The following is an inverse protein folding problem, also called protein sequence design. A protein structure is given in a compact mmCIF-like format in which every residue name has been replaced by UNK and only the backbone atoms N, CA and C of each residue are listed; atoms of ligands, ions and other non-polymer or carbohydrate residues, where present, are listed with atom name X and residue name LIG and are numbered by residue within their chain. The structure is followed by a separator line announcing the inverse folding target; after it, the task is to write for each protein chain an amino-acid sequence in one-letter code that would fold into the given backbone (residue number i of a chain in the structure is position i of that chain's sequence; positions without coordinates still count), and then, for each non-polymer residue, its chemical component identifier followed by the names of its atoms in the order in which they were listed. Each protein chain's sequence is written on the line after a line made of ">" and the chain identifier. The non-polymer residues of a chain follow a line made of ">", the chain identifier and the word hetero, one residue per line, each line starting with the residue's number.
data_IF_587169412272
#
_entry.id   IF_587169412272
#
_cell.length_a   1.000
_cell.length_b   1.000
_cell.length_c   1.000
_cell.angle_alpha   90.00
_cell.angle_beta   90.00
_cell.angle_gamma   90.00
#
_symmetry.space_group_name_H-M   'P 1'
#
loop_
_entity.id
_entity.type
_entity.pdbx_description
1 polymer ?
#
# COMPACT_ATOMS: atom_id res chain seq x y z
N UNK A 1 46.28 12.15 -25.89
CA UNK A 1 45.13 10.91 -26.38
C UNK A 1 43.78 11.36 -25.44
N UNK A 2 42.82 11.88 -26.57
CA UNK A 2 41.52 12.39 -25.94
C UNK A 2 40.72 11.18 -25.74
N UNK A 3 39.55 11.13 -25.35
CA UNK A 3 38.89 10.06 -24.50
C UNK A 3 37.66 9.73 -26.36
N UNK A 4 37.60 9.05 -26.46
CA UNK A 4 36.44 8.88 -27.53
C UNK A 4 35.43 9.22 -27.12
N UNK A 5 34.09 10.00 -27.41
CA UNK A 5 32.88 10.79 -27.82
C UNK A 5 32.09 9.55 -27.09
N UNK A 6 31.26 10.54 -26.68
CA UNK A 6 30.12 10.11 -26.30
C UNK A 6 29.04 10.89 -27.19
N UNK A 7 28.93 9.72 -27.73
CA UNK A 7 27.80 9.97 -29.13
C UNK A 7 26.22 10.19 -28.12
N UNK A 8 25.79 11.60 -28.03
CA UNK A 8 23.61 12.04 -27.72
C UNK A 8 23.01 12.31 -28.81
N UNK A 9 22.46 11.45 -29.29
CA UNK A 9 21.48 11.38 -30.53
C UNK A 9 20.75 12.69 -30.45
N UNK A 10 20.27 13.60 -31.09
CA UNK A 10 19.68 14.90 -31.02
C UNK A 10 18.36 14.56 -30.68
N UNK A 11 17.80 15.65 -29.25
CA UNK A 11 16.49 15.09 -29.27
C UNK A 11 16.03 15.94 -30.19
N UNK A 12 15.03 15.48 -31.33
CA UNK A 12 14.61 16.20 -32.04
C UNK A 12 13.00 16.29 -31.69
N UNK A 13 12.87 18.13 -31.93
CA UNK A 13 11.28 18.96 -31.30
C UNK A 13 10.45 18.28 -32.18
N UNK A 14 9.36 16.99 -30.97
CA UNK A 14 8.03 17.08 -31.76
C UNK A 14 7.11 18.18 -31.40
N UNK A 15 7.19 18.97 -31.66
CA UNK A 15 6.16 20.23 -31.98
C UNK A 15 4.39 19.70 -31.82
N UNK A 16 3.30 19.87 -31.31
CA UNK A 16 2.56 19.08 -31.17
C UNK A 16 1.39 19.77 -32.16
N UNK A 17 0.59 18.32 -32.80
CA UNK A 17 -0.40 19.08 -33.66
C UNK A 17 -1.60 18.45 -33.24
N UNK A 18 -2.51 19.51 -32.53
CA UNK A 18 -3.27 19.52 -31.64
C UNK A 18 -4.72 19.50 -32.93
N UNK A 19 -5.59 18.69 -33.24
CA UNK A 19 -6.48 18.47 -33.77
C UNK A 19 -7.63 18.99 -32.98
N UNK A 20 -8.33 20.32 -33.31
CA UNK A 20 -9.36 20.41 -32.74
C UNK A 20 -10.38 19.49 -33.77
N UNK A 21 -11.27 19.17 -33.17
CA UNK A 21 -12.58 18.32 -34.40
C UNK A 21 -13.72 18.30 -33.08
N UNK A 22 -14.24 19.37 -33.36
CA UNK A 22 -15.76 19.59 -32.36
C UNK A 22 -16.46 18.63 -33.68
N UNK A 23 -17.27 17.94 -32.87
CA UNK A 23 -18.92 17.34 -33.59
C UNK A 23 -19.74 17.39 -32.24
N UNK A 24 -20.79 18.67 -32.59
CA UNK A 24 -21.84 18.51 -31.95
C UNK A 24 -22.59 17.35 -32.59
N UNK A 25 -23.86 16.29 -32.35
CA UNK A 25 -24.36 16.01 -33.06
C UNK A 25 -25.22 16.23 -31.83
N UNK A 26 -27.02 16.33 -32.60
CA UNK A 26 -27.93 16.37 -32.01
C UNK A 26 -28.55 15.61 -31.58
N UNK A 27 -29.17 15.40 -30.21
CA UNK A 27 -30.07 14.44 -28.94
C UNK A 27 -31.38 14.46 -30.06
N UNK A 28 -31.96 13.57 -30.67
CA UNK A 28 -33.42 13.44 -30.71
C UNK A 28 -33.90 12.44 -29.55
N UNK A 29 -35.00 13.04 -29.07
CA UNK A 29 -35.75 12.30 -27.60
C UNK A 29 -36.70 10.99 -28.46
N UNK A 30 -36.17 9.71 -28.81
CA UNK A 30 -36.65 8.62 -29.02
C UNK A 30 -37.59 7.90 -27.62
N UNK A 31 -39.34 8.66 -27.93
CA UNK A 31 -40.14 8.15 -27.11
C UNK A 31 -40.33 6.61 -27.28
N UNK A 32 -40.31 5.26 -26.63
CA UNK A 32 -41.13 3.93 -26.82
C UNK A 32 -40.57 3.16 -27.07
N UNK A 33 -40.07 2.00 -25.70
CA UNK A 33 -40.63 0.82 -25.45
C UNK A 33 -40.02 0.19 -24.50
N UNK A 34 -41.48 0.16 -23.32
CA UNK A 34 -41.09 -0.83 -22.09
C UNK A 34 -40.52 -2.07 -22.48
N UNK A 35 -39.81 -2.49 -22.51
CA UNK A 35 -38.91 -3.71 -22.70
C UNK A 35 -38.65 -3.95 -21.07
N UNK A 36 -39.88 -4.90 -20.46
CA UNK A 36 -39.52 -6.47 -19.36
C UNK A 36 -39.03 -7.25 -19.80
N UNK A 37 -37.96 -7.12 -19.87
CA UNK A 37 -36.98 -8.16 -20.01
C UNK A 37 -35.20 -8.67 -20.30
N UNK A 38 -35.62 -9.35 -18.85
CA UNK A 38 -34.48 -10.18 -18.63
C UNK A 38 -32.85 -9.38 -18.53
N UNK A 39 -32.34 -8.14 -18.36
CA UNK A 39 -31.31 -7.98 -18.07
C UNK A 39 -31.10 -8.83 -16.79
N UNK A 40 -31.12 -9.64 -16.23
CA UNK A 40 -30.01 -10.28 -15.23
C UNK A 40 -29.22 -9.95 -15.76
N UNK A 41 -28.35 -8.31 -15.19
CA UNK A 41 -26.86 -7.82 -15.77
C UNK A 41 -26.07 -8.60 -15.17
N UNK A 42 -25.39 -9.42 -16.12
CA UNK A 42 -24.52 -10.39 -15.71
C UNK A 42 -23.17 -9.70 -15.30
N UNK A 43 -23.15 -9.08 -14.09
CA UNK A 43 -22.14 -8.08 -13.13
C UNK A 43 -20.81 -9.50 -13.57
N UNK A 44 -20.43 -9.08 -14.32
CA UNK A 44 -19.37 -10.12 -14.82
C UNK A 44 -18.17 -10.12 -12.79
N UNK A 45 -18.02 -11.52 -13.44
CA UNK A 45 -17.72 -11.68 -11.77
C UNK A 45 -16.63 -11.43 -11.59
N UNK A 46 -16.50 -10.36 -10.73
CA UNK A 46 -15.45 -9.19 -9.94
C UNK A 46 -14.27 -10.32 -9.87
N UNK A 47 -13.13 -10.51 -10.60
CA UNK A 47 -12.10 -11.60 -10.98
C UNK A 47 -11.24 -12.25 -9.75
N UNK A 48 -12.13 -13.63 -9.40
CA UNK A 48 -12.50 -13.62 -8.08
C UNK A 48 -10.98 -14.61 -7.75
N UNK A 49 -10.69 -15.34 -9.10
CA UNK A 49 -9.05 -15.74 -9.05
C UNK A 49 -8.06 -15.19 -9.00
N UNK A 50 -8.28 -13.47 -9.25
CA UNK A 50 -6.81 -12.69 -8.42
C UNK A 50 -7.14 -13.18 -7.17
N UNK A 51 -7.47 -13.24 -6.25
CA UNK A 51 -7.56 -13.57 -4.96
C UNK A 51 -7.06 -14.89 -4.43
N UNK A 52 -6.85 -15.87 -5.22
CA UNK A 52 -7.01 -17.32 -4.69
C UNK A 52 -5.41 -17.68 -5.04
N UNK A 53 -4.76 -17.69 -4.16
CA UNK A 53 -3.17 -17.66 -4.42
C UNK A 53 -2.80 -18.84 -4.89
N UNK A 54 -1.75 -19.33 -5.86
CA UNK A 54 -1.47 -20.41 -6.57
C UNK A 54 -0.38 -21.00 -5.75
N UNK A 55 -0.65 -22.00 -5.58
CA UNK A 55 0.18 -23.05 -4.67
C UNK A 55 1.65 -22.47 -4.92
N UNK A 56 2.27 -23.32 -3.61
CA UNK A 56 3.84 -22.69 -3.75
C UNK A 56 4.88 -23.75 -4.15
N UNK A 57 5.68 -23.30 -5.28
CA UNK A 57 6.48 -24.10 -5.73
C UNK A 57 7.28 -24.95 -4.80
N UNK A 58 7.26 -26.09 -5.17
CA UNK A 58 8.12 -27.01 -4.28
C UNK A 58 9.80 -27.44 -4.14
N UNK A 59 10.34 -26.60 -5.44
CA UNK A 59 11.52 -27.05 -5.62
C UNK A 59 12.09 -26.13 -4.77
N UNK A 60 13.46 -26.45 -4.33
CA UNK A 60 14.60 -26.32 -3.16
C UNK A 60 15.06 -25.45 -3.32
N UNK A 61 15.81 -25.32 -4.50
CA UNK A 61 16.56 -24.47 -5.69
C UNK A 61 16.24 -23.33 -5.97
N UNK A 62 14.92 -23.14 -6.20
CA UNK A 62 13.87 -21.82 -6.47
C UNK A 62 13.89 -21.16 -5.65
N UNK A 63 13.29 -22.07 -4.33
CA UNK A 63 12.80 -21.24 -2.68
C UNK A 63 14.54 -20.76 -2.56
N UNK A 64 15.44 -21.32 -2.44
CA UNK A 64 17.03 -20.63 -2.01
C UNK A 64 17.18 -19.43 -2.63
N UNK A 65 17.07 -19.53 -4.26
CA UNK A 65 16.96 -18.50 -4.96
C UNK A 65 16.26 -17.23 -4.89
N UNK A 66 15.02 -17.41 -4.70
CA UNK A 66 13.68 -16.12 -3.86
C UNK A 66 14.46 -16.13 -3.21
N UNK A 67 14.88 -16.47 -2.01
CA UNK A 67 15.03 -16.38 -0.42
C UNK A 67 16.28 -15.41 -0.47
N UNK A 68 17.50 -15.39 -1.19
CA UNK A 68 18.30 -14.82 -1.27
C UNK A 68 18.22 -13.42 -2.23
N UNK A 69 17.41 -13.35 -3.13
CA UNK A 69 16.54 -12.23 -4.01
C UNK A 69 15.95 -11.41 -3.33
N UNK A 70 14.91 -11.93 -2.09
CA UNK A 70 14.15 -11.63 -1.60
C UNK A 70 15.15 -10.40 -0.36
N UNK A 71 16.26 -11.26 0.30
CA UNK A 71 17.08 -11.12 1.12
C UNK A 71 17.78 -9.98 0.92
N UNK A 72 18.32 -9.68 -0.07
CA UNK A 72 19.33 -8.48 -1.11
C UNK A 72 17.93 -7.23 -1.26
N UNK A 73 17.15 -7.49 -1.30
CA UNK A 73 15.73 -6.23 -1.92
C UNK A 73 15.19 -6.33 -0.31
N UNK A 74 15.12 -6.80 0.60
CA UNK A 74 14.79 -6.84 2.03
C UNK A 74 16.22 -5.19 2.79
N UNK A 75 17.69 -5.74 2.24
CA UNK A 75 18.64 -5.15 2.98
C UNK A 75 18.71 -3.92 1.91
N UNK A 76 18.39 -3.68 0.42
CA UNK A 76 18.64 -2.23 0.29
C UNK A 76 17.01 -1.39 0.39
N UNK A 77 16.32 -1.96 0.88
CA UNK A 77 14.80 -1.13 1.08
C UNK A 77 15.26 -0.81 2.75
N UNK A 78 15.47 -1.64 3.77
CA UNK A 78 16.29 -1.29 5.01
C UNK A 78 17.11 0.36 5.18
N UNK A 79 18.04 -0.01 4.14
CA UNK A 79 18.76 1.13 3.88
C UNK A 79 18.47 2.23 3.30
N UNK A 80 17.50 2.10 2.07
CA UNK A 80 16.93 3.47 1.59
C UNK A 80 16.10 3.92 2.86
N UNK A 81 15.23 3.09 3.91
CA UNK A 81 14.25 3.53 4.83
C UNK A 81 14.93 4.40 5.78
N UNK A 82 16.28 4.27 6.10
CA UNK A 82 16.97 4.29 7.31
C UNK A 82 17.78 5.97 6.36
N UNK A 83 17.88 5.80 5.39
CA UNK A 83 18.50 7.59 4.83
C UNK A 83 16.97 8.65 4.80
N UNK A 84 15.87 7.96 3.92
CA UNK A 84 14.52 9.06 4.28
C UNK A 84 14.83 9.62 5.48
N UNK A 85 14.97 8.24 6.73
CA UNK A 85 14.17 8.59 8.41
C UNK A 85 15.14 9.72 8.06
N UNK A 86 16.75 9.66 8.28
CA UNK A 86 17.52 11.08 8.49
C UNK A 86 17.16 12.14 8.14
N UNK A 87 16.52 12.06 6.83
CA UNK A 87 16.20 12.84 6.00
C UNK A 87 14.73 13.62 6.63
N UNK A 88 13.78 12.85 7.51
CA UNK A 88 12.66 13.43 7.50
C UNK A 88 13.09 13.91 9.18
N UNK A 89 14.36 13.51 9.91
CA UNK A 89 14.87 13.80 10.83
C UNK A 89 15.61 15.67 10.77
N UNK A 90 16.15 16.38 9.60
CA UNK A 90 16.48 17.44 9.60
C UNK A 90 15.72 18.02 9.08
N UNK A 91 15.38 19.86 9.83
CA UNK A 91 14.15 20.33 9.29
C UNK A 91 14.11 20.70 7.77
N UNK A 92 12.46 21.28 7.55
CA UNK A 92 12.37 21.21 5.89
C UNK A 92 13.22 22.43 5.25
N UNK A 93 13.60 23.31 5.91
CA UNK A 93 14.44 25.01 5.66
C UNK A 93 16.04 24.45 5.30
N UNK A 94 16.58 23.31 5.90
CA UNK A 94 17.70 23.00 5.63
C UNK A 94 18.35 21.82 4.53
N UNK A 95 16.74 21.62 4.16
CA UNK A 95 16.52 20.27 3.00
C UNK A 95 17.06 20.80 1.59
N UNK A 96 18.21 20.05 0.95
CA UNK A 96 18.23 20.55 -0.65
C UNK A 96 16.93 20.21 -1.14
N UNK A 97 16.76 20.83 -2.32
CA UNK A 97 15.75 20.42 -3.68
C UNK A 97 15.58 19.21 -3.93
N UNK A 98 16.66 18.18 -3.60
CA UNK A 98 17.01 16.69 -4.58
C UNK A 98 16.08 15.79 -3.31
N UNK A 99 16.77 16.29 -1.95
CA UNK A 99 16.25 15.55 -0.26
C UNK A 99 14.89 15.81 -0.20
N UNK A 100 14.46 17.07 -0.66
CA UNK A 100 12.61 17.04 -0.58
C UNK A 100 12.02 16.48 -1.99
N UNK A 101 12.48 16.31 -2.56
CA UNK A 101 12.14 15.31 -3.97
C UNK A 101 11.93 13.89 -3.12
N UNK A 102 13.01 13.05 -2.53
CA UNK A 102 12.93 12.19 -2.00
C UNK A 102 12.48 11.72 -1.51
N UNK A 103 12.07 12.87 -0.21
CA UNK A 103 10.95 12.77 0.62
C UNK A 103 9.52 12.43 0.16
N UNK A 104 9.04 13.28 -0.61
CA UNK A 104 7.92 13.58 -1.36
C UNK A 104 7.50 12.01 -1.83
N UNK A 105 8.63 11.74 -2.86
CA UNK A 105 8.33 10.45 -3.36
C UNK A 105 8.31 9.40 -2.63
N UNK A 106 9.08 9.17 -1.72
CA UNK A 106 9.30 8.28 -0.67
C UNK A 106 7.12 8.74 0.06
N UNK A 107 6.63 9.27 0.13
CA UNK A 107 5.49 10.24 1.19
C UNK A 107 4.65 9.14 0.20
N UNK A 108 4.67 10.07 -1.47
CA UNK A 108 3.52 9.43 -2.58
C UNK A 108 3.64 7.96 -2.53
N UNK A 109 4.75 7.78 -2.57
CA UNK A 109 4.71 5.89 -2.55
C UNK A 109 4.09 5.13 -1.63
N UNK A 110 4.07 5.74 -0.67
CA UNK A 110 3.46 5.19 0.57
C UNK A 110 1.57 5.70 0.62
N UNK A 111 1.59 7.05 0.68
CA UNK A 111 -0.02 6.91 0.10
C UNK A 111 -0.42 6.40 -1.03
N UNK A 112 0.34 6.10 -2.34
CA UNK A 112 -0.56 5.02 -2.92
C UNK A 112 -0.56 3.52 -2.70
N UNK A 113 0.33 2.76 -1.88
CA UNK A 113 0.59 1.65 -1.47
C UNK A 113 -1.00 1.41 -0.31
N UNK A 114 -0.75 2.63 0.30
CA UNK A 114 -1.98 2.33 1.48
C UNK A 114 -3.12 2.32 0.76
N UNK A 115 -3.40 3.43 -0.12
CA UNK A 115 -4.52 3.18 -0.86
C UNK A 115 -5.38 2.42 -1.97
N UNK A 116 -3.74 1.84 -2.75
CA UNK A 116 -4.67 0.37 -3.19
C UNK A 116 -4.95 -0.76 -2.25
N UNK A 117 -4.54 -0.88 -1.09
CA UNK A 117 -4.79 -1.28 -0.03
C UNK A 117 -6.36 -1.49 0.66
N UNK A 118 -6.48 -0.20 0.69
CA UNK A 118 -7.82 0.12 1.13
C UNK A 118 -8.84 -0.33 -0.02
N UNK A 119 -8.66 0.25 -1.46
CA UNK A 119 -9.42 -0.30 -2.22
C UNK A 119 -9.23 -1.78 -2.53
N UNK A 120 -8.63 -2.82 -2.69
CA UNK A 120 -8.47 -4.07 -2.23
C UNK A 120 -9.37 -4.42 -1.05
N UNK A 121 -9.45 -3.57 -0.03
CA UNK A 121 -10.25 -4.29 1.17
C UNK A 121 -11.47 -4.06 1.10
N UNK A 122 -11.89 -3.40 0.10
CA UNK A 122 -13.26 -2.95 -0.48
C UNK A 122 -13.64 -3.58 -1.40
N UNK A 123 -13.25 -3.74 -2.19
CA UNK A 123 -13.52 -4.81 -3.79
C UNK A 123 -13.08 -6.34 -2.72
N UNK A 124 -12.52 -6.28 -1.87
CA UNK A 124 -12.91 -8.01 -1.10
C UNK A 124 -13.87 -8.01 -0.26
N UNK A 125 -14.23 -6.77 0.67
CA UNK A 125 -15.75 -6.69 0.78
C UNK A 125 -16.95 -6.99 0.05
N UNK A 126 -16.74 -6.21 -0.85
CA UNK A 126 -17.88 -6.40 -1.95
C UNK A 126 -17.99 -7.66 -2.37
N UNK A 127 -17.03 -8.38 -2.84
CA UNK A 127 -16.68 -9.56 -3.24
C UNK A 127 -17.27 -10.69 -2.56
N UNK A 128 -17.38 -10.68 -1.32
CA UNK A 128 -17.70 -11.70 -0.22
C UNK A 128 -19.18 -11.20 -0.11
N UNK A 129 -19.98 -9.84 0.41
CA UNK A 129 -21.38 -9.53 0.36
C UNK A 129 -21.90 -10.18 -1.04
N UNK A 130 -21.38 -10.07 -2.19
CA UNK A 130 -22.13 -10.46 -3.56
C UNK A 130 -22.27 -11.94 -3.60
N UNK A 131 -20.94 -12.92 -2.96
CA UNK A 131 -20.98 -14.18 -2.54
C UNK A 131 -22.70 -14.92 -1.62
N UNK A 132 -22.20 -14.05 -0.63
CA UNK A 132 -23.19 -14.46 0.67
C UNK A 132 -24.33 -14.08 0.45
N UNK A 133 -25.27 -13.10 -0.51
CA UNK A 133 -26.27 -12.36 -0.74
C UNK A 133 -26.70 -13.81 -2.09
N UNK A 134 -26.06 -14.88 -2.51
CA UNK A 134 -26.67 -16.23 -3.32
C UNK A 134 -26.68 -17.20 -2.35
N UNK A 135 -27.80 -17.82 -1.86
CA UNK A 135 -28.27 -18.80 -1.66
C UNK A 135 -26.73 -20.02 -1.76
N UNK A 136 -26.61 -21.03 -0.78
CA UNK A 136 -25.42 -21.90 -0.68
C UNK A 136 -25.19 -22.94 -2.10
N UNK A 137 -26.61 -23.73 -2.24
CA UNK A 137 -26.82 -24.12 -3.40
C UNK A 137 -26.36 -23.60 -4.76
N UNK A 138 -26.33 -22.14 -4.86
CA UNK A 138 -26.16 -21.76 -5.93
C UNK A 138 -24.67 -21.16 -6.11
N UNK A 139 -23.92 -21.24 -5.27
CA UNK A 139 -22.20 -20.83 -4.95
C UNK A 139 -21.44 -21.76 -5.86
N UNK A 140 -20.54 -21.16 -6.67
CA UNK A 140 -19.67 -22.09 -7.35
C UNK A 140 -18.79 -22.48 -6.11
N UNK A 141 -17.40 -23.31 -6.91
CA UNK A 141 -16.31 -23.93 -5.64
C UNK A 141 -15.36 -22.74 -5.61
N UNK A 142 -15.55 -22.10 -6.28
CA UNK A 142 -14.19 -20.86 -6.19
C UNK A 142 -15.02 -19.93 -5.59
N UNK A 143 -15.90 -19.83 -5.92
CA UNK A 143 -16.44 -18.58 -4.50
C UNK A 143 -16.66 -19.25 -2.82
N UNK A 144 -16.68 -20.76 -2.69
CA UNK A 144 -16.91 -21.49 -1.54
C UNK A 144 -15.48 -21.59 -1.10
N UNK A 145 -14.24 -21.65 -2.00
CA UNK A 145 -12.95 -21.31 -1.65
C UNK A 145 -12.71 -20.03 -1.43
N UNK A 146 -12.71 -18.94 -2.00
CA UNK A 146 -13.03 -17.74 -1.55
C UNK A 146 -13.18 -16.93 -0.31
N UNK A 147 -14.44 -17.69 -0.04
CA UNK A 147 -15.08 -17.68 1.77
C UNK A 147 -14.60 -18.25 2.62
N UNK A 148 -13.98 -19.50 2.58
CA UNK A 148 -13.14 -20.09 3.27
C UNK A 148 -11.72 -19.78 3.65
N UNK A 149 -11.17 -19.11 2.76
CA UNK A 149 -9.88 -18.45 2.36
C UNK A 149 -9.77 -17.08 2.95
N UNK A 150 -11.13 -16.20 3.14
CA UNK A 150 -11.37 -14.95 3.96
C UNK A 150 -11.48 -15.38 5.03
N UNK A 151 -12.61 -15.87 5.65
CA UNK A 151 -13.20 -16.62 6.91
C UNK A 151 -11.92 -17.06 7.72
N UNK A 152 -11.04 -17.72 7.15
CA UNK A 152 -9.62 -18.49 7.76
C UNK A 152 -8.77 -17.24 8.04
N UNK A 153 -8.43 -16.31 7.23
CA UNK A 153 -7.79 -15.38 7.30
C UNK A 153 -8.73 -14.07 8.21
N UNK A 154 -9.76 -13.79 8.38
CA UNK A 154 -10.27 -13.34 9.46
C UNK A 154 -9.77 -13.90 10.63
N UNK A 155 -10.04 -15.23 11.18
CA UNK A 155 -10.27 -15.63 12.00
C UNK A 155 -8.11 -15.99 12.49
N UNK A 156 -7.40 -15.96 11.89
CA UNK A 156 -6.03 -15.94 12.11
C UNK A 156 -5.45 -14.86 12.28
N UNK A 157 -6.58 -13.20 11.70
CA UNK A 157 -5.81 -12.09 12.39
C UNK A 157 -6.46 -11.79 13.68
N UNK A 158 -7.41 -11.99 13.87
CA UNK A 158 -8.25 -11.86 15.17
C UNK A 158 -7.63 -12.55 16.51
N UNK A 159 -7.58 -13.97 16.12
CA UNK A 159 -6.43 -14.64 17.18
C UNK A 159 -4.77 -13.60 17.18
N UNK A 160 -4.32 -13.69 16.24
CA UNK A 160 -2.97 -12.65 16.63
C UNK A 160 -3.16 -11.58 17.11
N UNK A 161 -4.41 -10.22 17.57
CA UNK A 161 -4.45 -9.58 17.51
C UNK A 161 -4.59 -9.91 19.27
N UNK A 162 -5.82 -11.27 19.31
CA UNK A 162 -5.79 -11.29 20.80
C UNK A 162 -4.31 -11.80 21.80
N UNK A 163 -3.56 -12.77 20.57
CA UNK A 163 -2.24 -12.56 21.36
C UNK A 163 -1.18 -11.62 21.75
N UNK A 164 -1.53 -10.56 20.38
CA UNK A 164 -0.29 -9.34 21.04
C UNK A 164 -1.40 -8.75 22.12
N UNK A 165 -2.28 -8.48 22.32
CA UNK A 165 -2.95 -8.14 23.68
C UNK A 165 -2.55 -8.75 24.96
N UNK A 166 -2.83 -10.13 24.86
CA UNK A 166 -2.24 -10.69 25.73
C UNK A 166 -0.60 -10.30 26.18
N UNK A 167 0.00 -10.55 25.16
CA UNK A 167 1.62 -10.27 25.39
C UNK A 167 1.70 -9.21 26.13
N UNK A 168 0.80 -8.16 25.21
CA UNK A 168 1.10 -6.02 25.84
C UNK A 168 0.88 -6.05 27.36
N UNK A 169 -0.71 -7.26 27.62
CA UNK A 169 -1.04 -7.07 29.16
C UNK A 169 0.01 -7.73 29.85
N UNK A 170 1.08 -9.13 29.41
CA UNK A 170 1.66 -9.41 30.53
C UNK A 170 3.05 -8.65 30.17
N UNK A 171 3.33 -7.66 29.37
CA UNK A 171 4.34 -6.60 30.03
C UNK A 171 4.42 -5.37 30.49
N UNK A 172 2.99 -5.63 30.90
CA UNK A 172 2.49 -4.04 31.82
C UNK A 172 2.18 -3.11 30.87
N UNK A 173 2.21 -2.95 29.67
CA UNK A 173 1.86 -2.31 28.59
C UNK A 173 0.14 -2.22 28.61
N UNK A 174 -0.44 -1.65 29.76
CA UNK A 174 -1.82 -1.90 29.68
C UNK A 174 -2.10 -0.63 29.03
N UNK A 175 -3.18 -0.98 27.66
CA UNK A 175 -3.90 -0.05 26.59
C UNK A 175 -4.10 0.59 27.57
N UNK A 176 -3.74 1.75 27.96
CA UNK A 176 -3.97 3.12 28.21
C UNK A 176 -5.84 3.86 27.55
N UNK A 177 -6.51 2.68 27.92
CA UNK A 177 -8.14 2.66 27.29
C UNK A 177 -9.65 2.66 28.66
N UNK A 178 -9.09 2.31 29.53
CA UNK A 178 -10.12 2.52 30.65
C UNK A 178 -10.10 2.73 32.16
N UNK A 179 -8.73 2.63 32.63
CA UNK A 179 -9.00 2.77 33.82
C UNK A 179 -8.15 4.02 34.01
N UNK A 180 -8.41 4.93 34.52
CA UNK A 180 -8.46 6.45 35.36
C UNK A 180 -7.61 5.97 36.67
N UNK A 181 -6.30 5.95 36.23
CA UNK A 181 -5.70 6.12 37.54
C UNK A 181 -5.43 7.03 38.01
N UNK A 182 -5.49 7.31 38.86
CA UNK A 182 -6.48 8.85 39.61
C UNK A 182 -5.14 9.13 40.06
N UNK A 183 -4.07 9.09 39.75
CA UNK A 183 -2.35 9.87 40.43
C UNK A 183 -1.44 10.13 39.00
N UNK A 184 -1.15 9.88 38.04
CA UNK A 184 -0.38 10.25 36.70
C UNK A 184 -1.01 11.07 35.78
N UNK A 185 -0.12 12.87 35.90
CA UNK A 185 -0.78 13.56 35.45
C UNK A 185 -0.98 13.45 33.43
N UNK A 186 -2.30 14.08 33.14
CA UNK A 186 -2.51 13.51 31.97
C UNK A 186 -1.84 14.13 31.24
N UNK A 187 -0.87 13.45 30.68
CA UNK A 187 0.13 13.65 29.49
C UNK A 187 -0.25 13.47 28.24
N UNK A 188 -1.26 13.41 27.63
CA UNK A 188 -2.19 13.31 26.44
C UNK A 188 -1.16 13.04 25.14
N UNK A 189 -1.28 11.90 24.65
CA UNK A 189 -0.24 11.30 23.71
C UNK A 189 0.14 12.18 22.57
N UNK A 190 -0.83 13.13 22.33
CA UNK A 190 -0.36 13.92 20.79
C UNK A 190 0.60 15.49 21.72
N UNK A 191 1.12 15.22 22.83
CA UNK A 191 1.93 16.53 22.97
C UNK A 191 0.87 17.41 23.93
N UNK A 192 1.25 18.38 24.50
CA UNK A 192 0.40 19.70 24.97
C UNK A 192 0.17 20.02 23.88
N UNK A 193 -1.27 20.24 23.54
CA UNK A 193 -2.48 21.39 22.54
C UNK A 193 -1.11 22.74 22.81
N UNK A 194 -0.32 22.91 21.63
CA UNK A 194 -0.68 24.76 21.54
C UNK A 194 -1.55 25.21 22.05
N UNK A 195 -0.97 26.18 22.78
CA UNK A 195 -1.95 27.10 24.05
C UNK A 195 -2.57 27.82 23.15
N UNK A 196 -2.38 28.28 21.81
CA UNK A 196 -3.43 29.30 20.90
C UNK A 196 -4.86 28.27 20.96
N UNK A 197 -5.26 26.91 21.62
CA UNK A 197 -6.11 26.34 20.64
C UNK A 197 -7.07 26.35 22.33
N UNK A 198 -6.59 26.40 23.48
CA UNK A 198 -7.61 26.29 24.62
C UNK A 198 -8.48 27.44 25.18
N UNK A 199 -8.35 28.59 24.43
CA UNK A 199 -8.79 29.79 24.39
C UNK A 199 -10.16 29.92 23.35
N UNK A 200 -10.51 29.03 22.39
CA UNK A 200 -11.78 28.86 22.09
C UNK A 200 -12.86 28.23 21.98
N UNK A 201 -12.39 27.39 23.56
CA UNK A 201 -13.46 26.63 23.90
C UNK A 201 -13.80 26.24 25.17
N UNK A 202 -13.54 27.35 25.75
CA UNK A 202 -13.79 27.72 26.93
C UNK A 202 -15.16 29.21 27.11
N UNK A 203 -15.27 29.57 26.40
CA UNK A 203 -16.97 30.89 26.38
C UNK A 203 -18.01 30.17 25.54
N UNK A 204 -18.25 29.05 25.55
CA UNK A 204 -19.47 28.68 24.62
C UNK A 204 -20.32 27.62 25.36
N UNK A 205 -19.84 26.91 26.83
CA UNK A 205 -20.19 25.71 27.69
C UNK A 205 -21.25 26.15 29.16
N UNK A 206 -21.76 27.59 29.35
CA UNK A 206 -22.47 27.70 30.32
C UNK A 206 -23.46 28.26 29.73
N UNK A 207 -24.78 28.24 29.25
CA UNK A 207 -25.70 28.34 29.64
C UNK A 207 -26.98 27.26 29.29
N UNK A 208 -27.02 27.06 30.51
CA UNK A 208 -28.88 25.88 30.28
C UNK A 208 -29.29 26.40 30.29
N UNK A 209 -30.57 25.42 28.95
CA UNK A 209 -31.39 26.19 28.32
C UNK A 209 -32.22 24.48 27.71
N UNK A 210 -33.24 23.65 28.52
CA UNK A 210 -33.99 23.31 27.88
C UNK A 210 -34.82 23.50 26.72
N UNK A 211 -34.24 22.76 25.99
CA UNK A 211 -35.06 22.77 24.16
C UNK A 211 -35.28 21.56 23.73
N UNK A 212 -36.96 21.35 23.96
CA UNK A 212 -37.66 20.86 23.30
C UNK A 212 -37.00 19.95 21.56
N UNK A 213 -36.91 19.04 21.25
CA UNK A 213 -37.51 18.18 19.71
C UNK A 213 -37.26 18.87 18.68
N UNK A 214 -37.00 20.13 18.39
CA UNK A 214 -37.23 20.48 17.04
C UNK A 214 -36.43 19.93 16.01
N UNK A 215 -37.32 19.40 15.03
CA UNK A 215 -36.85 18.31 14.14
C UNK A 215 -36.02 19.23 13.16
N UNK A 216 -34.92 19.25 13.00
CA UNK A 216 -34.10 20.21 12.01
C UNK A 216 -34.92 19.45 10.18
N UNK A 217 -34.83 20.42 9.76
CA UNK A 217 -35.24 20.56 8.30
C UNK A 217 -33.99 19.65 7.58
N UNK A 218 -34.36 18.81 6.97
CA UNK A 218 -33.57 17.93 5.72
C UNK A 218 -33.07 18.97 4.58
N UNK A 219 -32.19 18.87 4.73
CA UNK A 219 -31.12 19.76 3.83
C UNK A 219 -31.60 19.27 2.28
N UNK A 220 -32.36 20.53 1.30
CA UNK A 220 -32.14 19.99 -0.02
C UNK A 220 -31.48 19.47 -0.74
N UNK A 221 -31.68 17.95 -1.40
CA UNK A 221 -30.92 17.02 -1.72
C UNK A 221 -30.30 18.17 -2.99
N UNK A 222 -28.65 18.34 -2.77
CA UNK A 222 -28.56 18.75 -4.25
C UNK A 222 -27.70 17.52 -5.27
N UNK A 223 -28.17 17.73 -6.29
CA UNK A 223 -28.66 16.74 -7.35
C UNK A 223 -26.53 16.68 -7.81
N UNK A 224 -26.19 15.70 -7.06
CA UNK A 224 -24.64 15.29 -7.52
C UNK A 224 -24.80 14.91 -9.01
N UNK A 225 -24.14 15.64 -9.98
CA UNK A 225 -23.89 15.73 -10.93
C UNK A 225 -22.25 15.88 -10.74
N UNK A 226 -22.04 14.04 -11.34
CA UNK A 226 -20.69 13.73 -10.78
C UNK A 226 -20.00 13.43 -12.17
N UNK A 227 -19.52 14.47 -12.50
CA UNK A 227 -18.63 14.53 -13.93
C UNK A 227 -17.96 13.60 -13.83
N UNK A 228 -18.27 12.90 -14.58
CA UNK A 228 -17.38 10.99 -14.78
C UNK A 228 -15.59 12.13 -14.77
N UNK A 229 -15.13 11.60 -13.79
CA UNK A 229 -13.33 12.17 -13.84
C UNK A 229 -12.63 11.48 -15.51
N UNK A 230 -11.98 12.86 -16.49
CA UNK A 230 -11.21 12.64 -17.71
C UNK A 230 -10.72 11.24 -17.21
N UNK A 231 -11.06 10.36 -18.39
CA UNK A 231 -10.10 8.99 -18.28
C UNK A 231 -8.74 9.50 -18.67
N UNK A 232 -7.76 8.39 -17.93
CA UNK A 232 -5.99 9.39 -18.25
C UNK A 232 -6.29 8.32 -20.25
N UNK A 233 -5.37 9.11 -20.94
CA UNK A 233 -5.47 8.57 -22.45
C UNK A 233 -5.00 6.86 -23.10
N UNK A 234 -6.01 6.84 -23.13
CA UNK A 234 -5.45 5.14 -23.57
C UNK A 234 -4.72 5.15 -24.94
N UNK A 235 -3.05 4.87 -24.15
CA UNK A 235 -2.14 4.28 -24.85
C UNK A 235 -2.15 3.30 -25.85
N UNK A 236 -2.63 3.50 -26.96
CA UNK A 236 -2.68 2.59 -28.32
C UNK A 236 -1.54 2.01 -27.93
N UNK A 237 -1.27 0.18 -27.66
CA UNK A 237 -0.66 -0.57 -27.44
C UNK A 237 0.75 -0.39 -27.90
N UNK A 238 1.70 -0.03 -27.27
CA UNK A 238 3.04 -0.69 -28.15
C UNK A 238 3.35 -1.97 -28.40
N UNK A 239 3.20 -1.43 -29.90
CA UNK A 239 3.27 -2.74 -30.94
C UNK A 239 4.59 -3.14 -30.38
N UNK A 240 4.96 -4.78 -30.05
CA UNK A 240 6.24 -5.43 -29.93
C UNK A 240 6.86 -5.02 -30.77
N UNK A 241 8.04 -4.18 -30.30
CA UNK A 241 9.38 -4.10 -31.07
C UNK A 241 9.71 -5.63 -31.33
N UNK A 242 9.92 -5.77 -32.60
CA UNK A 242 10.04 -7.62 -32.93
C UNK A 242 11.89 -7.39 -32.08
N UNK A 243 11.78 -8.49 -30.84
CA UNK A 243 13.36 -8.97 -30.06
C UNK A 243 14.24 -8.95 -31.67
N UNK A 244 15.31 -7.49 -31.26
CA UNK A 244 16.65 -8.21 -32.14
C UNK A 244 17.10 -10.04 -31.84
N UNK A 245 17.42 -10.64 -32.68
CA UNK A 245 17.76 -12.27 -32.45
C UNK A 245 19.09 -12.13 -31.50
N UNK A 246 18.79 -12.65 -30.30
CA UNK A 246 19.55 -12.53 -28.83
C UNK A 246 20.97 -12.32 -29.35
N UNK A 247 22.11 -11.34 -29.66
CA UNK A 247 23.33 -11.32 -29.77
C UNK A 247 23.71 -11.46 -28.79
N UNK A 248 23.33 -11.60 -27.66
CA UNK A 248 23.73 -11.42 -26.02
C UNK A 248 25.17 -12.83 -26.36
N UNK A 249 26.54 -12.67 -26.12
CA UNK A 249 27.20 -13.63 -26.12
C UNK A 249 26.95 -14.76 -25.03
N UNK A 250 27.14 -15.61 -25.39
CA UNK A 250 26.74 -16.34 -23.66
C UNK A 250 27.75 -16.11 -22.83
N UNK A 251 27.13 -15.93 -21.46
CA UNK A 251 27.95 -15.69 -19.99
C UNK A 251 29.10 -16.64 -20.29
N UNK A 252 30.56 -15.72 -20.40
CA UNK A 252 31.66 -16.66 -20.50
C UNK A 252 31.74 -17.95 -19.34
N UNK A 253 32.01 -19.40 -19.72
CA UNK A 253 31.72 -20.05 -18.91
C UNK A 253 32.73 -20.04 -17.85
N UNK A 254 31.38 -20.28 -16.77
CA UNK A 254 32.08 -20.06 -15.41
C UNK A 254 33.39 -21.05 -14.77
N UNK A 255 34.49 -20.63 -14.83
CA UNK A 255 35.82 -21.43 -14.87
C UNK A 255 36.09 -21.77 -13.20
N UNK A 256 35.30 -22.97 -12.57
CA UNK A 256 35.34 -23.19 -11.58
C UNK A 256 36.81 -22.87 -10.74
N UNK A 257 38.58 -23.30 -11.60
CA UNK A 257 39.95 -22.95 -11.48
C UNK A 257 40.29 -21.80 -10.21
N UNK A 258 39.26 -20.28 -10.43
CA UNK A 258 39.60 -18.93 -9.95
C UNK A 258 39.54 -19.02 -8.46
N UNK A 259 38.77 -20.18 -7.76
CA UNK A 259 38.83 -20.35 -6.53
C UNK A 259 40.05 -20.64 -5.58
N UNK A 260 41.05 -20.87 -6.07
CA UNK A 260 42.41 -21.08 -5.35
C UNK A 260 42.73 -19.57 -4.76
N UNK A 261 42.83 -20.48 -2.96
CA UNK A 261 43.11 -19.63 -2.37
C UNK A 261 43.45 -18.30 -1.92
N UNK A 262 41.90 -17.99 -0.72
CA UNK A 262 42.30 -16.90 0.00
C UNK A 262 42.69 -17.33 1.06
N UNK A 263 43.99 -16.88 1.74
CA UNK A 263 45.69 -17.00 2.49
C UNK A 263 44.19 -17.21 3.71
N UNK A 264 44.84 -17.92 4.62
CA UNK A 264 43.95 -18.45 5.68
C UNK A 264 44.26 -17.26 6.59
N UNK A 265 43.51 -17.23 7.96
CA UNK A 265 44.02 -16.09 9.45
C UNK A 265 43.60 -15.27 9.40
N UNK A 266 42.39 -14.71 9.54
CA UNK A 266 42.10 -13.58 10.51
C UNK A 266 41.14 -14.59 12.01
N UNK A 267 41.63 -15.08 13.21
CA UNK A 267 41.30 -15.47 14.06
C UNK A 267 40.76 -14.49 14.60
N UNK A 268 39.31 -13.99 15.01
CA UNK A 268 39.02 -12.94 15.37
C UNK A 268 38.62 -13.79 16.87
N UNK A 269 39.32 -13.20 17.93
CA UNK A 269 39.48 -13.77 18.97
C UNK A 269 38.37 -13.15 19.82
N UNK A 270 37.65 -13.90 20.61
CA UNK A 270 36.26 -14.10 21.28
C UNK A 270 36.51 -13.26 22.45
N UNK A 271 35.61 -12.21 22.79
CA UNK A 271 35.85 -11.97 23.85
C UNK A 271 34.66 -12.58 24.96
N UNK A 272 34.75 -13.99 25.45
CA UNK A 272 33.75 -14.42 26.33
C UNK A 272 35.15 -15.07 27.65
N UNK A 273 35.04 -14.22 28.36
CA UNK A 273 35.18 -14.45 30.13
C UNK A 273 35.37 -13.20 31.50
N UNK A 274 33.88 -12.75 31.20
CA UNK A 274 33.45 -12.38 32.43
C UNK A 274 33.61 -13.09 34.01
N UNK A 275 34.42 -13.01 34.56
CA UNK A 275 34.29 -14.06 35.87
C UNK A 275 33.60 -13.99 36.64
N UNK A 276 32.85 -14.54 37.15
CA UNK A 276 31.89 -15.17 38.23
C UNK A 276 33.13 -15.00 39.54
N UNK A 277 32.38 -13.77 40.15
CA UNK A 277 32.93 -13.67 41.51
C UNK A 277 32.12 -13.45 42.56
N UNK A 278 32.74 -14.39 43.59
CA UNK A 278 31.81 -14.80 44.98
C UNK A 278 31.06 -13.97 45.58
N UNK A 279 30.16 -14.37 45.87
CA UNK A 279 29.33 -14.10 47.39
C UNK A 279 29.72 -15.36 48.04
N UNK A 280 30.36 -15.46 49.31
CA UNK A 280 29.89 -15.84 50.55
C UNK A 280 29.73 -14.97 51.30
#
# INVERSE_FOLDING_TARGET
>A
GAPPGAYTPPFSDMEGKRKDAGQEADEAPSSGAMEEGKDAETSEPVNIRTFIKPAPTRNPEVLQRRQRKNFQSRQRAKKHKSQVEQLVLKPAEERTPEEQREVEMFENRRAKKNERSRQRAIEKKEAIDKILAKPESQRTKLELAFLEQALSSKKRKNEGDRLRRERLKMLGIQHRGGEKVDGKPNVSARGPLPPEYEQRLSSDALKEGESTSESLPVPPEYPSHVTPAPMPPYHPGYGYAPHPPNAYPPPPAWDPQHFAASPAGVVLDSPDKVKQEEVV
#
